data_IF_546907653058
#
_entry.id   IF_546907653058
#
_cell.length_a   1.000
_cell.length_b   1.000
_cell.length_c   1.000
_cell.angle_alpha   90.00
_cell.angle_beta   90.00
_cell.angle_gamma   90.00
#
_symmetry.space_group_name_H-M   'P 1'
#
loop_
_entity.id
_entity.type
_entity.pdbx_description
1 polymer ?
#
# COMPACT_ATOMS: atom_id res chain seq x y z
N UNK A 1 17.31 20.95 27.39
CA UNK A 1 16.54 19.64 26.86
C UNK A 1 15.32 20.91 25.51
N UNK A 2 15.70 21.41 24.87
CA UNK A 2 14.86 21.95 23.39
C UNK A 2 14.35 21.36 22.77
N UNK A 3 12.97 21.49 23.24
CA UNK A 3 11.23 21.19 22.46
C UNK A 3 11.76 21.44 20.92
N UNK A 4 11.05 20.86 19.82
CA UNK A 4 11.08 21.24 19.09
C UNK A 4 10.02 21.89 18.50
N UNK A 5 9.71 22.90 18.04
CA UNK A 5 9.08 23.75 17.77
C UNK A 5 7.95 23.15 16.80
N UNK A 6 6.94 22.54 17.09
CA UNK A 6 5.77 22.31 16.35
C UNK A 6 5.89 22.96 14.66
N UNK A 7 6.25 22.64 13.79
CA UNK A 7 6.87 22.60 12.76
C UNK A 7 5.10 22.43 11.23
N UNK A 8 5.24 23.18 10.83
CA UNK A 8 3.87 23.22 9.53
C UNK A 8 3.69 21.94 9.45
N UNK A 9 2.37 21.55 8.58
CA UNK A 9 1.94 20.07 8.52
C UNK A 9 3.06 19.39 7.70
N UNK A 10 3.09 18.55 8.23
CA UNK A 10 4.42 18.07 7.56
C UNK A 10 3.91 17.38 6.40
N UNK A 11 2.71 16.99 6.11
CA UNK A 11 2.45 16.49 4.59
C UNK A 11 1.95 17.90 3.73
N UNK A 12 2.06 17.48 2.75
CA UNK A 12 1.54 18.22 1.41
C UNK A 12 0.35 17.44 0.47
N UNK A 13 -0.29 16.97 1.35
CA UNK A 13 -1.33 16.98 0.94
C UNK A 13 -2.65 15.88 1.93
N UNK A 14 -4.22 16.56 2.09
CA UNK A 14 -4.76 16.11 2.48
C UNK A 14 -5.94 15.21 2.16
N UNK A 15 -5.70 13.59 2.89
CA UNK A 15 -6.66 13.00 2.10
C UNK A 15 -7.86 12.16 3.12
N UNK A 16 -8.97 12.74 2.33
CA UNK A 16 -10.04 12.65 3.04
C UNK A 16 -10.57 11.05 3.43
N UNK A 17 -10.01 10.54 4.08
CA UNK A 17 -9.96 9.12 4.31
C UNK A 17 -11.10 9.28 5.96
N UNK A 18 -11.93 8.57 6.09
CA UNK A 18 -12.89 8.52 7.40
C UNK A 18 -12.40 7.26 7.78
N UNK A 19 -12.21 6.16 7.45
CA UNK A 19 -12.15 5.03 8.35
C UNK A 19 -10.83 4.24 8.27
N UNK A 20 -10.21 4.17 7.26
CA UNK A 20 -8.82 3.58 7.25
C UNK A 20 -7.84 4.10 6.09
N UNK A 21 -6.59 5.00 5.77
CA UNK A 21 -5.96 5.26 5.19
C UNK A 21 -5.14 3.95 4.32
N UNK A 22 -5.53 3.21 2.79
CA UNK A 22 -4.99 1.61 2.99
C UNK A 22 -4.16 2.75 1.41
N UNK A 23 -2.74 1.71 1.60
CA UNK A 23 -1.90 1.19 0.42
C UNK A 23 -2.45 0.20 0.38
N UNK A 24 -2.79 0.17 -1.33
CA UNK A 24 -3.09 -1.68 -1.74
C UNK A 24 -1.83 -1.71 -3.04
N UNK A 25 -1.18 -2.69 -3.26
CA UNK A 25 -0.18 -3.07 -4.57
C UNK A 25 -0.57 -4.30 -5.23
N UNK A 26 -0.96 -4.39 -6.32
CA UNK A 26 -0.93 -5.63 -7.38
C UNK A 26 0.42 -6.01 -7.67
N UNK A 27 0.39 -7.72 -7.16
CA UNK A 27 1.50 -7.78 -7.23
C UNK A 27 1.77 -9.10 -8.39
N UNK A 28 2.76 -9.87 -9.20
CA UNK A 28 2.93 -11.00 -9.61
C UNK A 28 2.68 -12.22 -8.75
N UNK A 29 2.47 -13.34 -9.01
CA UNK A 29 2.70 -14.64 -8.20
C UNK A 29 3.44 -15.33 -9.29
N UNK A 30 4.03 -15.49 -8.00
CA UNK A 30 5.21 -16.85 -8.93
C UNK A 30 4.52 -18.17 -8.67
N UNK A 31 4.73 -19.26 -9.35
CA UNK A 31 4.46 -20.93 -9.05
C UNK A 31 5.62 -21.29 -8.74
N UNK A 32 5.18 -21.58 -6.80
CA UNK A 32 5.99 -22.22 -5.95
C UNK A 32 6.90 -20.86 -5.16
N UNK A 33 6.95 -19.90 -5.41
CA UNK A 33 8.05 -18.82 -5.11
C UNK A 33 7.29 -18.25 -3.47
N UNK A 34 8.43 -17.66 -2.89
CA UNK A 34 7.66 -17.47 -1.52
C UNK A 34 6.13 -16.71 -1.36
N UNK A 35 5.95 -16.45 -0.19
CA UNK A 35 4.31 -16.16 0.05
C UNK A 35 4.63 -15.22 -0.40
N UNK A 36 3.94 -13.70 -0.48
CA UNK A 36 3.51 -12.27 -0.17
C UNK A 36 3.25 -11.68 0.86
N UNK A 37 2.31 -12.34 1.72
CA UNK A 37 2.71 -11.92 3.14
C UNK A 37 3.61 -12.28 3.48
N UNK A 38 4.61 -13.15 3.53
CA UNK A 38 6.08 -13.43 4.27
C UNK A 38 7.16 -12.15 4.07
N UNK A 39 7.15 -12.14 2.27
CA UNK A 39 7.88 -10.99 2.02
C UNK A 39 7.66 -10.05 2.35
N UNK A 40 6.42 -9.51 2.63
CA UNK A 40 5.63 -7.67 2.86
C UNK A 40 6.04 -7.95 4.43
N UNK A 41 6.19 -8.48 4.96
CA UNK A 41 6.68 -8.52 6.82
C UNK A 41 7.83 -8.18 6.84
N UNK A 42 8.45 -9.37 6.12
CA UNK A 42 10.10 -9.19 5.79
C UNK A 42 10.54 -7.66 5.78
N UNK A 43 10.10 -7.15 4.17
CA UNK A 43 10.24 -5.68 4.34
C UNK A 43 9.81 -4.52 5.87
N UNK A 44 8.65 -4.98 6.23
CA UNK A 44 8.01 -4.22 6.73
C UNK A 44 9.31 -4.53 8.66
N UNK A 45 9.76 -5.36 8.36
CA UNK A 45 10.35 -5.72 9.72
C UNK A 45 12.03 -5.00 9.22
N UNK A 46 12.21 -5.00 8.47
CA UNK A 46 13.65 -4.62 7.57
C UNK A 46 13.53 -2.76 7.31
N UNK A 47 12.31 -2.26 7.39
CA UNK A 47 12.18 -0.96 7.92
C UNK A 47 12.40 -0.28 9.26
N UNK A 48 12.09 -1.26 9.87
CA UNK A 48 12.50 -0.95 11.58
C UNK A 48 10.99 -0.46 11.99
N UNK A 49 11.43 -0.51 13.40
CA UNK A 49 10.25 0.27 14.41
C UNK A 49 9.10 -0.52 14.27
N UNK A 50 8.77 -1.93 14.26
CA UNK A 50 7.98 -2.78 14.35
C UNK A 50 7.96 -3.34 15.29
N UNK A 51 6.75 -3.51 15.97
CA UNK A 51 6.19 -4.78 16.91
C UNK A 51 4.92 -5.32 16.74
N UNK A 52 5.29 -6.37 16.87
CA UNK A 52 3.44 -7.17 17.10
C UNK A 52 2.53 -5.94 18.11
N UNK A 53 1.37 -6.42 17.22
CA UNK A 53 -0.01 -5.19 18.06
C UNK A 53 -0.40 -6.59 19.09
N UNK A 54 -0.55 -5.85 20.27
CA UNK A 54 -0.68 -7.03 21.53
C UNK A 54 -2.39 -7.03 21.85
N UNK A 55 -3.27 -6.13 21.21
CA UNK A 55 -4.69 -5.62 21.18
C UNK A 55 -5.14 -5.90 20.21
N UNK A 56 -4.84 -6.84 18.65
CA UNK A 56 -5.43 -7.35 17.52
C UNK A 56 -4.83 -8.14 17.05
N UNK A 57 -5.80 -9.42 16.70
CA UNK A 57 -5.94 -10.69 16.52
C UNK A 57 -5.07 -10.66 14.85
N UNK A 58 -4.25 -11.31 14.84
CA UNK A 58 -3.79 -12.09 13.45
C UNK A 58 -4.95 -13.09 12.96
N UNK A 59 -5.44 -13.09 11.49
CA UNK A 59 -6.64 -13.57 11.00
C UNK A 59 -6.18 -14.07 9.54
N UNK A 60 -6.20 -15.25 9.55
CA UNK A 60 -6.23 -15.96 8.26
C UNK A 60 -7.14 -16.74 7.61
N UNK A 61 -7.25 -16.39 6.49
CA UNK A 61 -8.73 -17.17 5.70
C UNK A 61 -7.71 -18.31 4.50
N UNK A 62 -8.31 -19.71 4.58
CA UNK A 62 -7.63 -20.58 3.85
C UNK A 62 -7.92 -21.42 3.46
N UNK A 63 -7.49 -22.43 2.48
CA UNK A 63 -7.90 -24.46 2.43
C UNK A 63 -7.64 -25.31 3.57
N UNK A 64 -6.98 -24.46 4.52
CA UNK A 64 -6.58 -25.26 5.45
C UNK A 64 -5.09 -26.45 4.48
N UNK A 65 -4.38 -25.74 3.99
CA UNK A 65 -3.37 -26.52 2.76
C UNK A 65 -3.13 -25.51 1.95
N UNK A 66 -2.27 -25.73 2.22
CA UNK A 66 -0.98 -25.05 1.43
C UNK A 66 -0.85 -23.41 1.99
N UNK A 67 -0.59 -22.60 1.10
CA UNK A 67 -0.51 -21.16 1.61
C UNK A 67 -1.67 -20.70 1.93
N UNK A 68 -2.22 -19.68 2.98
CA UNK A 68 -2.95 -18.80 3.67
C UNK A 68 -4.18 -18.00 2.01
N UNK A 69 -5.34 -17.83 1.48
CA UNK A 69 -5.56 -16.97 0.88
C UNK A 69 -5.92 -15.40 1.30
N UNK A 70 -5.85 -15.41 2.72
CA UNK A 70 -6.36 -14.34 2.78
C UNK A 70 -4.93 -14.37 4.86
N UNK A 71 -4.13 -13.32 4.81
CA UNK A 71 -3.55 -12.76 6.19
C UNK A 71 -3.49 -11.21 6.25
N UNK A 72 -3.81 -10.98 7.35
CA UNK A 72 -4.17 -9.84 8.05
C UNK A 72 -2.55 -10.37 9.11
N UNK A 73 -1.86 -9.07 9.40
CA UNK A 73 -0.74 -8.79 10.52
C UNK A 73 -1.03 -8.00 10.75
N UNK A 74 -1.67 -6.97 12.31
CA UNK A 74 -1.74 -6.42 13.17
C UNK A 74 -0.24 -6.03 13.65
N UNK A 75 -0.01 -4.96 13.47
CA UNK A 75 1.66 -4.49 14.00
C UNK A 75 1.23 -2.89 14.48
N UNK A 76 2.58 -2.60 15.21
CA UNK A 76 2.76 -1.62 15.47
C UNK A 76 3.97 -0.99 14.93
N UNK A 77 4.13 -0.01 13.83
CA UNK A 77 5.17 0.55 13.42
C UNK A 77 5.22 1.75 13.01
N UNK A 78 6.44 2.23 13.75
CA UNK A 78 6.80 3.44 14.54
C UNK A 78 5.73 4.12 15.33
N UNK A 79 5.16 3.35 16.48
CA UNK A 79 3.97 3.79 17.51
C UNK A 79 2.67 3.81 16.79
N UNK A 80 2.55 3.53 15.57
CA UNK A 80 1.52 3.89 14.91
C UNK A 80 0.77 2.60 15.02
N UNK A 81 -0.74 2.19 14.33
CA UNK A 81 -1.55 0.98 14.30
C UNK A 81 -1.57 0.78 12.68
N UNK A 82 -0.73 -0.34 12.28
CA UNK A 82 -1.03 -0.76 11.12
C UNK A 82 -1.85 -2.37 11.12
N UNK A 83 -2.14 -2.30 9.93
CA UNK A 83 -2.14 -4.18 9.28
C UNK A 83 -1.74 -4.62 8.05
N UNK A 84 -0.65 -5.61 7.99
CA UNK A 84 -0.54 -5.41 6.73
C UNK A 84 -1.15 -6.95 6.53
N UNK A 85 -1.59 -6.79 4.92
CA UNK A 85 -2.79 -7.86 4.61
C UNK A 85 -2.20 -7.83 3.48
N UNK A 86 -1.95 -9.47 2.99
CA UNK A 86 -1.72 -10.18 2.01
C UNK A 86 -2.95 -10.89 1.37
N UNK A 87 -3.36 -10.80 0.18
CA UNK A 87 -4.33 -11.77 -0.53
C UNK A 87 -3.30 -12.53 -1.90
N UNK A 88 -3.49 -13.80 -2.22
CA UNK A 88 -3.23 -14.71 -3.20
C UNK A 88 -4.20 -15.99 -3.06
N UNK A 89 -4.74 -15.66 -4.01
CA UNK A 89 -5.67 -16.80 -4.53
C UNK A 89 -4.91 -18.02 -5.95
N UNK A 90 -5.50 -19.09 -5.49
CA UNK A 90 -4.95 -20.14 -6.26
C UNK A 90 -5.21 -20.01 -8.30
N UNK A 91 -3.98 -19.81 -8.38
CA UNK A 91 -4.00 -20.04 -10.22
C UNK A 91 -4.60 -18.36 -10.82
N UNK A 92 -4.52 -17.32 -10.03
CA UNK A 92 -4.31 -16.22 -10.57
C UNK A 92 -2.89 -15.87 -10.54
N UNK A 93 -2.82 -14.99 -11.75
CA UNK A 93 -1.54 -13.99 -12.12
C UNK A 93 -1.02 -13.14 -11.13
N UNK A 94 -1.66 -12.94 -10.22
CA UNK A 94 -1.24 -11.76 -9.63
C UNK A 94 -2.07 -11.45 -8.00
N UNK A 95 -1.25 -11.05 -7.60
CA UNK A 95 -2.24 -11.43 -5.47
C UNK A 95 -1.83 -9.65 -5.49
N UNK A 96 -2.62 -9.03 -4.11
CA UNK A 96 -2.39 -7.69 -3.47
C UNK A 96 -1.85 -7.98 -2.71
N UNK A 97 -0.88 -7.06 -1.94
CA UNK A 97 -0.87 -6.52 -1.01
C UNK A 97 -1.03 -5.62 -0.15
N UNK A 98 -1.41 -5.11 0.92
CA UNK A 98 -2.42 -4.06 1.19
C UNK A 98 -1.82 -3.57 2.70
N UNK A 99 -1.02 -1.95 2.95
CA UNK A 99 -1.53 -1.95 4.08
C UNK A 99 -2.30 -0.76 4.24
N UNK A 100 -2.96 -0.94 5.47
CA UNK A 100 -4.18 -0.36 6.80
C UNK A 100 -3.86 0.37 7.34
N UNK A 101 -3.56 1.62 7.36
CA UNK A 101 -2.64 2.84 8.11
C UNK A 101 -4.53 3.51 8.59
N UNK A 102 -4.24 4.48 9.98
CA UNK A 102 -4.95 4.83 10.69
C UNK A 102 -5.91 6.20 9.67
N UNK A 103 -6.88 6.09 9.83
CA UNK A 103 -6.96 7.37 9.26
C UNK A 103 -6.47 8.97 9.05
N UNK A 104 -6.03 9.79 7.79
CA UNK A 104 -4.86 10.49 7.67
C UNK A 104 -4.96 11.27 8.72
N UNK A 105 -6.03 11.88 9.08
CA UNK A 105 -5.95 13.08 10.29
C UNK A 105 -5.18 12.27 11.70
N UNK A 106 -5.78 10.84 11.61
CA UNK A 106 -4.54 10.25 13.14
C UNK A 106 -3.07 9.82 12.25
N UNK A 107 -3.20 9.86 11.06
CA UNK A 107 -1.51 9.67 10.58
C UNK A 107 -0.63 10.77 10.15
N UNK A 108 -0.94 11.59 10.14
CA UNK A 108 -0.14 13.05 9.72
C UNK A 108 0.50 13.19 10.90
N UNK A 109 -0.09 13.62 12.08
CA UNK A 109 0.64 14.28 13.42
C UNK A 109 1.69 13.07 13.75
N UNK A 110 1.46 12.07 13.64
CA UNK A 110 2.20 10.63 13.95
C UNK A 110 3.16 9.76 13.14
N UNK A 111 3.04 10.26 12.01
CA UNK A 111 4.64 10.14 11.25
C UNK A 111 5.11 10.76 9.64
N UNK A 112 5.89 10.37 9.44
CA UNK A 112 6.49 11.97 8.57
C UNK A 112 6.02 11.19 7.28
N UNK A 113 5.11 11.83 6.23
CA UNK A 113 4.61 11.37 4.76
C UNK A 113 5.85 11.11 3.98
N UNK A 114 7.05 11.18 3.91
CA UNK A 114 8.80 10.64 3.41
C UNK A 114 8.15 8.82 3.88
N UNK A 115 8.36 8.35 4.97
CA UNK A 115 8.29 7.49 5.60
C UNK A 115 7.53 6.31 5.01
N UNK A 116 5.93 6.91 5.17
CA UNK A 116 4.76 6.18 4.06
C UNK A 116 5.25 6.01 2.89
N UNK A 117 5.93 6.62 2.15
CA UNK A 117 5.68 6.58 0.69
C UNK A 117 7.62 5.82 0.60
N UNK A 118 8.50 5.86 1.51
CA UNK A 118 9.56 4.70 1.62
C UNK A 118 8.95 3.46 1.62
N UNK A 119 8.29 2.93 2.50
CA UNK A 119 7.98 1.77 3.06
C UNK A 119 6.91 1.18 1.82
N UNK A 120 6.69 2.25 0.90
CA UNK A 120 5.38 1.71 -0.24
C UNK A 120 6.06 1.59 -1.10
N UNK A 121 7.42 2.46 -1.33
CA UNK A 121 8.34 2.23 -2.29
C UNK A 121 9.04 0.83 -2.35
N UNK A 122 9.84 0.43 -1.14
CA UNK A 122 10.55 -0.62 -0.58
C UNK A 122 9.17 -1.81 -0.90
N UNK A 123 8.14 -1.64 -0.62
CA UNK A 123 7.05 -3.32 -0.74
C UNK A 123 7.13 -3.20 -2.65
N UNK A 124 7.20 -2.02 -3.00
CA UNK A 124 6.89 -2.26 -4.21
C UNK A 124 7.70 -2.87 -4.76
N UNK A 125 9.20 -2.16 -4.41
CA UNK A 125 10.88 -2.87 -5.50
C UNK A 125 10.37 -4.52 -4.97
N UNK A 126 10.29 -4.70 -3.54
CA UNK A 126 10.52 -6.15 -3.49
C UNK A 126 9.31 -7.44 -3.92
N UNK A 127 7.71 -6.62 -3.76
CA UNK A 127 7.13 -7.80 -4.69
C UNK A 127 6.76 -7.40 -6.08
N UNK A 128 7.76 -6.86 -6.61
CA UNK A 128 7.55 -6.46 -8.08
C UNK A 128 6.69 -5.89 -8.32
N UNK A 129 5.64 -4.92 -7.75
CA UNK A 129 3.81 -4.31 -7.53
C UNK A 129 4.31 -3.74 -9.07
N UNK A 130 2.97 -4.21 -9.87
CA UNK A 130 2.63 -3.82 -11.15
C UNK A 130 2.43 -2.07 -11.30
N UNK A 131 1.37 -1.96 -10.14
CA UNK A 131 0.90 -0.94 -9.72
C UNK A 131 0.14 -0.95 -8.47
N UNK A 132 -0.82 0.30 -7.65
CA UNK A 132 -1.31 -0.04 -6.36
C UNK A 132 -2.28 1.36 -6.59
N UNK A 133 -3.32 1.50 -5.24
CA UNK A 133 -4.05 2.50 -4.97
C UNK A 133 -4.05 2.98 -3.77
N UNK A 134 -4.20 4.19 -3.59
CA UNK A 134 -4.50 4.54 -1.87
C UNK A 134 -6.22 4.79 -2.18
N UNK A 135 -6.75 4.45 -1.12
CA UNK A 135 -8.21 4.27 -0.76
C UNK A 135 -8.56 4.64 0.89
N UNK A 136 -9.91 4.99 0.58
CA UNK A 136 -10.25 5.22 2.34
C UNK A 136 -11.18 3.79 2.53
N UNK A 137 -10.65 3.38 3.29
CA UNK A 137 -10.74 1.79 3.64
C UNK A 137 -10.57 0.47 2.67
N UNK A 138 -11.44 -0.19 2.11
CA UNK A 138 -11.32 -0.94 1.15
C UNK A 138 -10.73 -0.77 -0.06
N UNK A 139 -9.53 -1.15 -1.01
CA UNK A 139 -9.11 -0.66 -2.59
C UNK A 139 -10.16 -1.91 -2.78
N UNK A 140 -11.47 -1.31 -4.72
CA UNK A 140 -11.50 -1.61 -4.96
C UNK A 140 -11.02 -3.03 -6.25
N UNK A 141 -11.29 -3.89 -6.15
CA UNK A 141 -10.04 -4.48 -6.60
C UNK A 141 -9.05 -3.92 -8.16
N UNK A 142 -8.36 -4.92 -8.31
CA UNK A 142 -7.22 -4.70 -9.83
C UNK A 142 -7.90 -4.59 -11.21
N UNK A 143 -7.91 -3.87 -11.68
CA UNK A 143 -8.70 -4.27 -13.28
C UNK A 143 -7.49 -4.99 -14.11
N UNK A 144 -7.80 -5.61 -14.76
CA UNK A 144 -6.72 -6.72 -15.73
C UNK A 144 -5.89 -5.65 -16.42
N UNK A 145 -4.49 -6.00 -16.00
CA UNK A 145 -3.40 -5.18 -16.11
C UNK A 145 -2.67 -5.98 -18.14
N UNK A 146 -3.76 -6.79 -18.63
CA UNK A 146 -3.67 -6.49 -20.13
C UNK A 146 -3.71 -5.54 -20.90
N UNK A 147 -4.40 -4.61 -20.11
CA UNK A 147 -4.95 -2.83 -21.13
C UNK A 147 -4.14 -1.98 -19.71
N UNK A 148 -3.19 -1.19 -20.06
CA UNK A 148 -2.80 -0.08 -18.86
C UNK A 148 -3.80 1.27 -19.14
N UNK A 149 -3.88 1.32 -20.36
CA UNK A 149 -5.39 2.15 -20.67
C UNK A 149 -6.55 2.18 -19.68
N UNK A 150 -7.13 1.32 -19.80
CA UNK A 150 -8.48 0.65 -19.11
C UNK A 150 -8.75 0.84 -17.93
N UNK A 151 -7.31 0.14 -17.03
CA UNK A 151 -7.02 -0.14 -15.88
C UNK A 151 -5.92 1.30 -15.34
N UNK A 152 -5.33 1.88 -15.97
CA UNK A 152 -5.21 3.55 -14.96
C UNK A 152 -6.11 4.41 -14.87
N UNK A 153 -7.25 4.63 -16.11
CA UNK A 153 -8.21 5.32 -15.80
C UNK A 153 -9.88 4.70 -14.56
N UNK A 154 -9.63 3.23 -14.60
CA UNK A 154 -10.24 2.45 -13.65
C UNK A 154 -10.15 2.92 -12.22
N UNK A 155 -8.61 2.09 -11.84
CA UNK A 155 -8.06 2.70 -10.70
C UNK A 155 -8.32 4.42 -9.97
N UNK A 156 -7.88 5.45 -11.07
CA UNK A 156 -8.14 6.35 -10.80
C UNK A 156 -9.21 7.05 -10.87
N UNK A 157 -11.01 6.44 -11.29
CA UNK A 157 -12.10 6.76 -10.73
C UNK A 157 -12.45 6.14 -9.40
N UNK A 158 -12.42 5.26 -8.95
CA UNK A 158 -12.20 4.45 -8.11
C UNK A 158 -11.90 4.50 -6.34
N UNK A 159 -10.77 5.13 -6.45
CA UNK A 159 -9.09 5.65 -5.52
C UNK A 159 -8.86 7.02 -5.22
N UNK A 160 -8.73 7.11 -3.93
CA UNK A 160 -8.31 8.43 -3.35
C UNK A 160 -6.73 9.16 -4.64
N UNK A 161 -6.00 7.91 -4.70
CA UNK A 161 -5.07 7.75 -5.63
C UNK A 161 -4.66 7.06 -6.11
N UNK A 162 -3.74 6.73 -7.37
CA UNK A 162 -3.07 5.40 -7.79
C UNK A 162 -1.71 5.67 -7.68
N UNK A 163 -0.99 4.14 -7.78
CA UNK A 163 0.27 4.50 -7.61
C UNK A 163 0.40 3.15 -9.41
N UNK A 164 1.14 4.12 -10.37
CA UNK A 164 1.27 3.61 -11.81
C UNK A 164 2.70 3.84 -11.80
N UNK A 165 3.02 2.64 -13.35
CA UNK A 165 4.44 2.86 -14.02
C UNK A 165 3.81 4.70 -14.57
N UNK A 166 5.38 5.20 -15.34
CA UNK A 166 5.32 6.59 -15.55
C UNK A 166 5.00 6.38 -16.72
N UNK A 167 4.96 5.12 -17.37
CA UNK A 167 3.93 5.02 -18.71
C UNK A 167 2.88 4.64 -19.03
N UNK A 168 1.72 4.80 -17.61
CA UNK A 168 0.65 5.35 -17.37
C UNK A 168 0.21 6.56 -16.95
N UNK A 169 1.20 7.18 -16.85
CA UNK A 169 0.58 8.73 -16.99
C UNK A 169 -0.08 9.68 -17.90
N UNK A 170 0.03 9.38 -19.38
CA UNK A 170 -1.21 9.72 -20.39
C UNK A 170 -2.74 8.97 -20.35
N UNK A 171 -2.73 7.94 -19.78
CA UNK A 171 -4.09 7.38 -19.68
C UNK A 171 -4.60 7.74 -18.60
N UNK A 172 -4.34 8.32 -17.75
CA UNK A 172 -5.07 8.78 -16.02
C UNK A 172 -5.95 10.85 -17.17
N UNK A 173 -6.85 10.68 -15.86
CA UNK A 173 -7.56 11.78 -16.10
C UNK A 173 -6.90 13.03 -17.18
N UNK A 174 -7.14 13.65 -17.54
CA UNK A 174 -6.38 15.25 -17.80
C UNK A 174 -6.76 15.95 -16.72
N UNK A 175 -5.22 16.34 -16.50
CA UNK A 175 -4.98 17.00 -15.39
C UNK A 175 -4.62 16.20 -13.77
N UNK A 176 -4.57 15.23 -13.88
CA UNK A 176 -3.68 14.72 -12.88
C UNK A 176 -2.26 14.60 -12.94
N UNK A 177 -1.70 15.33 -11.73
CA UNK A 177 -0.45 15.27 -11.90
C UNK A 177 0.01 14.48 -11.01
N UNK A 178 1.48 14.08 -11.24
CA UNK A 178 2.19 13.36 -10.39
C UNK A 178 2.54 13.81 -8.78
N UNK A 179 2.45 12.94 -7.86
CA UNK A 179 2.21 13.73 -6.67
C UNK A 179 3.79 13.54 -5.94
N UNK A 180 4.61 12.11 -5.87
CA UNK A 180 5.60 11.79 -6.09
C UNK A 180 6.31 10.42 -7.28
N UNK A 181 7.55 10.42 -7.08
CA UNK A 181 7.89 9.44 -7.49
C UNK A 181 8.93 8.10 -6.56
N UNK A 182 8.14 7.05 -6.66
CA UNK A 182 8.65 5.69 -6.13
C UNK A 182 10.03 5.07 -6.59
N UNK A 183 10.53 5.90 -6.09
CA UNK A 183 12.49 5.86 -7.15
C UNK A 183 13.07 4.51 -7.22
N UNK A 184 12.50 3.45 -6.24
CA UNK A 184 12.56 1.98 -6.10
C UNK A 184 12.34 1.60 -7.11
N UNK A 185 10.85 0.69 -6.69
CA UNK A 185 9.84 0.19 -7.60
C UNK A 185 9.04 0.64 -8.92
N UNK A 186 10.07 2.32 -9.35
CA UNK A 186 10.00 2.81 -11.13
C UNK A 186 8.12 3.11 -10.65
N UNK A 187 7.76 3.45 -9.97
CA UNK A 187 6.23 4.06 -10.05
C UNK A 187 5.88 4.97 -9.35
N UNK A 188 5.06 5.54 -9.75
CA UNK A 188 4.73 6.71 -9.66
C UNK A 188 3.04 7.24 -8.88
N UNK A 189 3.12 7.71 -7.63
CA UNK A 189 1.80 8.37 -6.78
C UNK A 189 1.21 9.15 -7.54
N UNK A 190 0.01 9.06 -7.93
CA UNK A 190 -0.89 10.56 -8.71
C UNK A 190 -2.05 10.22 -7.76
N UNK A 191 -2.67 11.61 -6.51
CA UNK A 191 -3.34 11.52 -6.16
C UNK A 191 -4.02 12.50 -6.48
N UNK A 192 -5.54 12.49 -6.14
CA UNK A 192 -6.67 13.17 -6.59
C UNK A 192 -6.86 14.65 -5.64
#
# INVERSE_FOLDING_TARGET
MTHPEPGAPSWRCCLPTADETTVSLSCPLERGGPWLAGRALDVLRAAGGVEPATDRQRYVTGTRRGAPLILGEPLVWHGVAVVLEACQMDGQAAGEVTLRLPPWQELAPALAEAVVWELTDRLAEELRAHCGVVSDGRAVGYPDLGRPQASAAGLQRSHLGVIVPNQWLPYLRPGSNPYCSLSRSELVVVLE
#
